data_IF_852132680747
#
_entry.id   IF_852132680747
#
_cell.length_a   1.000
_cell.length_b   1.000
_cell.length_c   1.000
_cell.angle_alpha   90.00
_cell.angle_beta   90.00
_cell.angle_gamma   90.00
#
_symmetry.space_group_name_H-M   'P 1'
#
loop_
_entity.id
_entity.type
_entity.pdbx_description
1 polymer ?
#
# COMPACT_ATOMS: atom_id res chain seq x y z
N UNK A 1 10.60 10.81 -58.93
CA UNK A 1 11.52 10.43 -58.06
C UNK A 1 10.76 10.58 -56.48
N UNK A 2 9.80 12.05 -56.53
CA UNK A 2 9.27 12.37 -55.14
C UNK A 2 8.53 11.24 -54.63
N UNK A 3 7.30 10.97 -55.47
CA UNK A 3 6.00 9.84 -54.91
C UNK A 3 6.91 8.43 -54.07
N UNK A 4 7.41 8.06 -54.88
CA UNK A 4 8.18 6.63 -54.42
C UNK A 4 9.29 6.91 -52.85
N UNK A 5 10.00 8.02 -52.73
CA UNK A 5 10.39 8.86 -51.10
C UNK A 5 9.49 9.09 -50.57
N UNK A 6 8.47 9.08 -50.65
CA UNK A 6 7.46 9.90 -49.72
C UNK A 6 6.49 8.35 -49.69
N UNK A 7 6.70 7.63 -50.52
CA UNK A 7 5.85 5.99 -50.23
C UNK A 7 6.98 5.25 -49.06
N UNK A 8 7.91 5.55 -49.11
CA UNK A 8 8.96 4.72 -48.36
C UNK A 8 9.36 5.47 -47.07
N UNK A 9 8.94 6.71 -46.81
CA UNK A 9 9.40 7.59 -45.77
C UNK A 9 7.97 7.40 -44.61
N UNK A 10 6.69 7.39 -45.19
CA UNK A 10 5.24 7.27 -44.57
C UNK A 10 5.42 5.82 -44.17
N UNK A 11 5.83 4.51 -45.41
CA UNK A 11 5.57 3.31 -44.40
C UNK A 11 6.64 3.04 -43.32
N UNK A 12 8.22 3.78 -43.68
CA UNK A 12 8.72 3.82 -42.39
C UNK A 12 8.39 4.34 -41.12
N UNK A 13 7.78 5.60 -41.14
CA UNK A 13 7.13 6.24 -39.81
C UNK A 13 5.85 5.51 -39.59
N UNK A 14 4.99 4.72 -40.31
CA UNK A 14 3.95 4.07 -39.63
C UNK A 14 4.70 2.72 -39.00
N UNK A 15 5.58 2.36 -39.84
CA UNK A 15 6.06 1.07 -39.05
C UNK A 15 6.79 1.28 -37.67
N UNK A 16 7.48 2.28 -37.41
CA UNK A 16 8.28 2.93 -36.61
C UNK A 16 6.89 3.06 -35.26
N UNK A 17 6.25 4.45 -35.39
CA UNK A 17 4.56 4.49 -34.66
C UNK A 17 4.29 3.47 -34.25
N UNK A 18 4.16 2.03 -34.88
CA UNK A 18 3.41 1.16 -34.61
C UNK A 18 4.45 0.37 -33.73
N UNK A 19 5.90 0.10 -33.52
CA UNK A 19 6.59 -0.49 -32.78
C UNK A 19 7.07 0.07 -31.72
N UNK A 20 7.07 2.07 -31.86
CA UNK A 20 6.76 2.51 -30.53
C UNK A 20 5.65 2.05 -29.56
N UNK A 21 4.71 2.52 -30.44
CA UNK A 21 3.20 1.85 -29.62
C UNK A 21 3.46 1.06 -28.60
N UNK A 22 3.05 0.04 -29.54
CA UNK A 22 3.44 -1.39 -29.23
C UNK A 22 4.27 -1.53 -27.74
N UNK A 23 5.75 -0.83 -28.18
CA UNK A 23 6.45 -1.16 -26.86
C UNK A 23 6.22 0.11 -25.56
N UNK A 24 5.71 1.02 -26.02
CA UNK A 24 5.29 2.12 -24.78
C UNK A 24 3.49 1.10 -23.97
N UNK A 25 3.21 0.37 -24.29
CA UNK A 25 2.26 -0.10 -23.68
C UNK A 25 2.74 -1.27 -23.39
N UNK A 26 3.74 -2.02 -23.65
CA UNK A 26 4.22 -3.31 -22.71
C UNK A 26 5.39 -2.55 -21.93
N UNK A 27 6.20 -1.28 -21.81
CA UNK A 27 6.60 -0.86 -21.00
C UNK A 27 5.57 -0.56 -19.76
N UNK A 28 4.65 0.18 -20.28
CA UNK A 28 4.11 0.45 -19.32
C UNK A 28 3.40 -0.71 -18.21
N UNK A 29 2.79 -1.07 -18.70
CA UNK A 29 2.51 -2.56 -17.90
C UNK A 29 3.19 -2.96 -16.92
N UNK A 30 4.54 -3.21 -17.16
CA UNK A 30 5.37 -3.73 -16.82
C UNK A 30 5.91 -2.80 -15.63
N UNK A 31 6.03 -1.26 -16.13
CA UNK A 31 6.95 -0.42 -14.71
C UNK A 31 5.59 -0.57 -14.03
N UNK A 32 3.72 -0.22 -14.11
CA UNK A 32 3.38 -0.30 -13.09
C UNK A 32 3.33 -1.60 -12.37
N UNK A 33 3.32 -3.20 -12.61
CA UNK A 33 3.56 -4.23 -11.87
C UNK A 33 4.54 -3.87 -10.97
N UNK A 34 5.99 -3.73 -11.65
CA UNK A 34 7.35 -3.53 -11.16
C UNK A 34 6.74 -2.76 -9.78
N UNK A 35 6.26 -1.14 -9.98
CA UNK A 35 6.22 -0.24 -8.76
C UNK A 35 5.28 -0.66 -7.66
N UNK A 36 4.28 -1.32 -8.21
CA UNK A 36 3.16 -1.85 -6.84
C UNK A 36 3.64 -2.63 -6.21
N UNK A 37 4.50 -3.98 -6.89
CA UNK A 37 4.95 -4.71 -6.16
C UNK A 37 6.57 -4.40 -5.32
N UNK A 38 7.29 -3.69 -5.85
CA UNK A 38 7.91 -3.08 -5.13
C UNK A 38 7.57 -2.44 -3.68
N UNK A 39 6.70 -1.57 -4.14
CA UNK A 39 5.87 -0.59 -3.08
C UNK A 39 5.56 -1.75 -2.28
N UNK A 40 4.74 -2.49 -2.10
CA UNK A 40 4.46 -3.55 -1.58
C UNK A 40 5.64 -4.20 -0.48
N UNK A 41 6.35 -4.97 -1.58
CA UNK A 41 7.02 -5.73 -0.62
C UNK A 41 8.43 -4.41 0.23
N UNK A 42 8.15 -3.42 0.25
CA UNK A 42 8.92 -2.07 0.47
C UNK A 42 7.80 -1.99 2.19
N UNK A 43 6.76 -2.06 1.83
CA UNK A 43 5.62 -1.81 3.02
C UNK A 43 5.52 -2.84 3.85
N UNK A 44 5.63 -4.29 3.31
CA UNK A 44 5.50 -5.66 3.83
C UNK A 44 6.57 -5.23 5.09
N UNK A 45 7.70 -5.29 4.57
CA UNK A 45 8.72 -4.94 5.58
C UNK A 45 8.76 -4.20 6.48
N UNK A 46 8.14 -2.51 6.10
CA UNK A 46 8.18 -1.75 7.01
C UNK A 46 7.07 -1.97 8.20
N UNK A 47 5.92 -2.51 7.53
CA UNK A 47 5.21 -2.69 8.66
C UNK A 47 5.67 -4.09 9.66
N UNK A 48 5.91 -4.76 9.14
CA UNK A 48 6.17 -6.11 10.30
C UNK A 48 7.71 -5.67 10.83
N UNK A 49 8.08 -5.03 10.60
CA UNK A 49 9.41 -4.41 11.62
C UNK A 49 8.49 -3.51 12.55
N UNK A 50 7.12 -2.46 12.41
CA UNK A 50 6.47 -1.57 13.44
C UNK A 50 5.87 -2.64 13.97
N UNK A 51 5.34 -3.60 13.98
CA UNK A 51 4.46 -4.57 14.66
C UNK A 51 4.91 -5.06 15.57
N UNK A 52 6.68 -5.62 15.23
CA UNK A 52 7.56 -5.91 16.22
C UNK A 52 7.74 -5.01 17.32
N UNK A 53 7.95 -3.82 16.73
CA UNK A 53 8.55 -2.97 18.14
C UNK A 53 7.38 -2.74 18.51
N UNK A 54 6.18 -2.25 18.47
CA UNK A 54 4.79 -2.26 18.77
C UNK A 54 4.56 -3.17 19.82
N UNK A 55 4.61 -4.30 19.32
CA UNK A 55 4.68 -5.99 19.58
C UNK A 55 5.31 -5.70 21.23
N UNK A 56 6.17 -5.99 21.45
CA UNK A 56 7.43 -5.55 22.15
C UNK A 56 7.16 -4.57 23.32
N UNK A 57 6.59 -3.22 23.14
CA UNK A 57 6.24 -2.06 24.07
C UNK A 57 5.18 -2.09 24.80
N UNK A 58 4.35 -3.17 24.13
CA UNK A 58 2.39 -3.28 23.90
C UNK A 58 1.87 -1.98 23.49
N UNK A 59 0.64 -3.12 23.18
CA UNK A 59 -0.47 -2.16 22.85
C UNK A 59 -1.13 -1.54 23.87
N UNK A 60 -1.20 -0.18 24.31
CA UNK A 60 -1.90 0.35 25.06
C UNK A 60 -2.93 2.03 23.91
N UNK A 61 -3.72 2.73 24.45
CA UNK A 61 -4.32 3.52 24.16
C UNK A 61 -3.47 4.98 23.55
N UNK A 62 -2.89 5.08 24.68
CA UNK A 62 -1.49 6.04 25.23
C UNK A 62 -0.36 5.98 23.88
N UNK A 63 0.05 5.07 23.74
CA UNK A 63 1.53 4.64 23.03
C UNK A 63 0.62 4.60 21.45
N UNK A 64 0.09 3.82 21.12
CA UNK A 64 -0.59 3.48 19.91
C UNK A 64 -0.70 5.17 19.17
N UNK A 65 -1.19 5.88 19.81
CA UNK A 65 -1.59 7.14 19.06
C UNK A 65 0.08 7.95 18.84
N UNK A 66 1.11 7.92 19.50
CA UNK A 66 2.20 8.34 19.68
C UNK A 66 2.90 7.33 18.15
N UNK A 67 2.88 6.15 18.43
CA UNK A 67 4.05 5.22 17.46
C UNK A 67 3.43 5.04 16.02
N UNK A 68 1.72 5.09 16.08
CA UNK A 68 1.06 5.85 14.52
C UNK A 68 1.47 7.17 13.59
N UNK A 69 1.96 8.20 14.62
CA UNK A 69 2.62 9.32 14.70
C UNK A 69 4.05 9.47 14.20
N UNK A 70 4.69 8.95 15.06
CA UNK A 70 6.29 8.44 14.82
C UNK A 70 6.82 7.89 13.29
N UNK A 71 5.73 6.78 13.48
CA UNK A 71 6.39 5.70 12.39
C UNK A 71 5.70 6.43 11.08
N UNK A 72 4.58 7.19 11.36
CA UNK A 72 4.09 7.93 9.64
C UNK A 72 5.25 8.71 9.60
N UNK A 73 6.30 10.04 10.35
CA UNK A 73 6.91 10.43 9.77
C UNK A 73 7.95 9.77 9.63
N UNK A 74 8.36 8.85 10.08
CA UNK A 74 9.80 8.13 9.73
C UNK A 74 9.77 7.79 8.44
N UNK A 75 8.08 6.92 8.23
CA UNK A 75 8.01 6.26 6.66
C UNK A 75 7.28 7.16 5.66
N UNK A 76 7.22 8.34 5.88
CA UNK A 76 6.40 9.01 5.18
C UNK A 76 5.19 8.27 4.41
N UNK A 77 3.89 7.79 5.51
CA UNK A 77 2.81 6.99 5.25
C UNK A 77 2.06 6.84 5.97
N UNK A 78 0.74 6.85 5.58
CA UNK A 78 -1.13 6.44 6.83
C UNK A 78 -0.45 5.25 7.61
N UNK A 79 -0.23 5.00 8.89
CA UNK A 79 -0.38 4.14 9.78
C UNK A 79 -1.48 4.38 11.00
N UNK A 80 -2.31 3.19 10.88
CA UNK A 80 -3.22 3.08 11.75
C UNK A 80 -3.12 2.23 12.68
N UNK A 81 -3.06 1.83 14.11
CA UNK A 81 -3.07 0.87 14.63
C UNK A 81 -4.59 0.49 15.13
N UNK A 82 -5.14 -0.74 14.99
CA UNK A 82 -6.55 -1.27 15.75
C UNK A 82 -6.18 -2.75 16.19
N UNK A 83 -7.03 -2.68 17.30
CA UNK A 83 -7.57 -4.02 18.22
C UNK A 83 -8.32 -5.27 17.31
N UNK A 84 -8.18 -6.23 18.22
CA UNK A 84 -8.63 -7.48 17.52
C UNK A 84 -10.63 -7.32 17.11
N UNK A 85 -10.86 -6.73 17.82
CA UNK A 85 -12.07 -5.76 17.27
C UNK A 85 -12.22 -5.00 16.33
N UNK A 86 -11.43 -4.20 15.86
CA UNK A 86 -11.58 -3.24 14.96
C UNK A 86 -11.65 -1.90 15.19
N UNK A 87 -11.37 -1.80 16.81
CA UNK A 87 -11.39 -0.50 16.98
C UNK A 87 -9.91 -0.15 16.78
N UNK A 88 -10.05 1.60 16.31
CA UNK A 88 -9.02 2.12 15.98
C UNK A 88 -8.41 3.00 17.04
N UNK A 89 -7.35 2.41 17.41
CA UNK A 89 -6.67 2.90 18.82
C UNK A 89 -5.33 4.32 18.64
N UNK A 90 -4.76 4.01 17.33
CA UNK A 90 -3.61 4.95 16.74
C UNK A 90 -3.97 5.27 15.69
N UNK A 91 -3.82 6.35 15.09
CA UNK A 91 -3.91 6.96 13.86
C UNK A 91 -3.29 8.28 13.49
N UNK A 92 -2.52 8.14 12.17
CA UNK A 92 -1.58 9.43 11.86
C UNK A 92 -2.34 10.45 11.01
N UNK A 93 -3.35 10.33 10.19
CA UNK A 93 -4.20 11.26 9.38
C UNK A 93 -5.23 11.98 10.47
N UNK A 94 -5.96 11.42 11.03
CA UNK A 94 -7.19 11.64 11.67
C UNK A 94 -7.09 11.47 13.00
N UNK A 95 -8.32 11.96 13.73
CA UNK A 95 -8.37 11.88 15.70
C UNK A 95 -8.78 9.88 15.49
N UNK A 96 -8.22 9.34 16.27
CA UNK A 96 -8.81 7.89 16.00
C UNK A 96 -10.72 7.74 16.61
N UNK A 97 -10.66 8.72 17.44
CA UNK A 97 -12.38 9.22 18.22
C UNK A 97 -13.37 8.84 17.26
N UNK A 98 -12.55 9.54 16.00
CA UNK A 98 -13.51 9.76 15.00
C UNK A 98 -13.75 9.01 13.59
N UNK A 99 -13.08 7.97 13.71
CA UNK A 99 -12.52 6.86 12.81
C UNK A 99 -13.94 5.48 13.16
N UNK A 100 -14.66 5.10 12.01
CA UNK A 100 -15.42 3.89 12.06
C UNK A 100 -14.21 2.96 12.22
N UNK A 101 -15.30 1.72 13.00
CA UNK A 101 -14.58 0.49 13.11
C UNK A 101 -13.77 -0.26 11.85
N UNK A 102 -13.00 -0.86 12.26
CA UNK A 102 -12.10 -1.35 10.65
C UNK A 102 -11.83 -2.73 10.80
N UNK A 103 -12.51 -3.56 11.16
CA UNK A 103 -13.01 -4.71 10.98
C UNK A 103 -13.35 -5.58 9.94
N UNK A 104 -13.76 -4.95 8.90
CA UNK A 104 -14.79 -5.35 8.06
C UNK A 104 -13.94 -4.86 6.31
N UNK A 105 -12.71 -4.53 6.83
CA UNK A 105 -11.90 -3.74 5.84
C UNK A 105 -11.45 -5.28 5.12
N UNK A 106 -11.10 -5.50 4.00
CA UNK A 106 -10.81 -6.01 3.11
C UNK A 106 -9.44 -6.67 3.34
N UNK A 107 -8.50 -6.14 3.78
CA UNK A 107 -6.96 -5.91 4.18
C UNK A 107 -6.79 -6.36 5.87
N UNK A 108 -7.69 -6.02 6.85
CA UNK A 108 -7.78 -6.93 7.82
C UNK A 108 -8.35 -7.98 7.74
N UNK A 109 -9.56 -8.63 7.28
CA UNK A 109 -10.06 -9.94 7.21
C UNK A 109 -9.08 -11.03 6.28
N UNK A 110 -8.39 -10.36 5.30
CA UNK A 110 -7.13 -11.00 4.84
C UNK A 110 -6.41 -11.45 6.12
N UNK A 111 -5.45 -10.84 6.74
CA UNK A 111 -4.63 -11.13 7.47
C UNK A 111 -5.27 -12.07 8.76
N UNK A 112 -6.48 -11.28 9.34
CA UNK A 112 -7.20 -12.79 10.32
C UNK A 112 -7.11 -13.79 10.09
N UNK A 113 -7.48 -14.28 8.32
CA UNK A 113 -7.20 -15.40 7.11
C UNK A 113 -6.54 -16.06 7.45
N UNK A 114 -5.09 -15.73 8.02
CA UNK A 114 -3.78 -16.10 7.67
C UNK A 114 -3.08 -15.73 5.98
N UNK A 115 -3.90 -15.14 5.22
CA UNK A 115 -3.92 -14.18 3.92
C UNK A 115 -2.91 -13.14 3.91
N UNK A 116 -2.30 -12.65 2.88
CA UNK A 116 -1.55 -11.49 2.20
C UNK A 116 -2.85 -10.16 2.80
N UNK A 117 -2.14 -9.44 3.52
CA UNK A 117 -3.31 -8.28 4.12
C UNK A 117 -2.91 -6.87 3.37
N UNK A 118 -3.07 -7.38 1.92
CA UNK A 118 -3.04 -6.43 0.78
C UNK A 118 -4.21 -6.00 0.50
N UNK A 119 -4.67 -4.44 0.17
CA UNK A 119 -5.55 -4.07 -0.55
C UNK A 119 -5.15 -2.63 -1.50
N UNK A 120 -5.78 -2.72 -2.51
CA UNK A 120 -5.46 -1.46 -3.47
C UNK A 120 -6.79 -0.87 -3.49
N UNK A 121 -7.07 0.63 -3.01
CA UNK A 121 -8.55 1.14 -3.32
C UNK A 121 -8.52 2.75 -3.06
N UNK A 122 -9.60 2.94 -3.58
CA UNK A 122 -9.53 4.70 -3.31
C UNK A 122 -9.69 5.00 -2.08
N UNK A 123 -9.27 5.93 -1.30
CA UNK A 123 -9.40 6.26 -0.24
C UNK A 123 -10.05 8.03 -0.38
N UNK A 124 -10.79 7.69 0.17
CA UNK A 124 -11.75 9.15 0.22
C UNK A 124 -11.26 10.15 1.12
N UNK A 125 -10.48 9.51 2.18
CA UNK A 125 -10.17 10.77 2.76
C UNK A 125 -9.09 11.75 2.04
N UNK A 126 -7.93 10.78 1.53
CA UNK A 126 -7.10 11.29 0.85
C UNK A 126 -6.96 12.01 -0.64
N UNK A 127 -8.33 11.29 -1.29
CA UNK A 127 -8.80 11.47 -2.34
C UNK A 127 -7.59 11.03 -3.48
N UNK A 128 -7.10 9.61 -3.53
CA UNK A 128 -6.51 9.10 -3.80
C UNK A 128 -6.30 7.17 -4.09
N UNK A 129 -5.90 6.96 -4.99
CA UNK A 129 -5.98 5.06 -4.93
C UNK A 129 -4.56 4.86 -3.86
N UNK A 130 -4.93 4.23 -3.11
CA UNK A 130 -3.56 3.76 -2.00
C UNK A 130 -3.79 2.13 -2.33
N UNK A 131 -2.35 1.96 -1.87
CA UNK A 131 -1.78 0.68 -1.35
C UNK A 131 -2.20 0.52 0.24
N UNK A 132 -2.97 -0.73 0.39
CA UNK A 132 -3.29 -0.75 1.79
C UNK A 132 -2.54 -1.78 2.49
N UNK A 133 -1.99 -1.74 3.41
CA UNK A 133 -1.39 -3.37 3.92
C UNK A 133 -1.45 -3.46 5.17
N UNK A 134 -1.76 -4.38 6.12
CA UNK A 134 -1.77 -4.96 7.32
C UNK A 134 -0.57 -6.44 7.92
N UNK A 135 -0.72 -6.03 9.09
CA UNK A 135 0.33 -7.20 9.69
C UNK A 135 -0.42 -6.91 10.97
N UNK A 136 -0.48 -8.99 11.24
CA UNK A 136 -0.48 -8.72 12.90
C UNK A 136 0.80 -8.34 13.74
N UNK A 137 0.68 -7.49 14.96
CA UNK A 137 0.85 -7.12 15.67
C UNK A 137 1.05 -8.37 16.95
N UNK A 138 1.88 -9.23 17.67
CA UNK A 138 2.07 -10.14 18.25
C UNK A 138 2.67 -9.62 19.93
N UNK A 139 2.69 -10.24 21.01
CA UNK A 139 2.81 -9.61 22.21
C UNK A 139 4.03 -10.24 22.41
N UNK A 140 5.02 -10.56 23.56
CA UNK A 140 6.18 -11.24 23.63
C UNK A 140 6.10 -12.45 24.02
N UNK A 141 4.48 -12.75 23.88
CA UNK A 141 4.26 -14.17 24.08
C UNK A 141 3.47 -15.32 23.35
N UNK A 142 3.82 -13.93 21.48
CA UNK A 142 3.04 -14.22 20.16
C UNK A 142 2.03 -15.09 20.76
N UNK A 143 1.18 -13.88 20.76
CA UNK A 143 -0.87 -13.71 21.24
C UNK A 143 -0.66 -12.64 20.11
N UNK A 144 -1.84 -12.53 19.01
CA UNK A 144 -1.90 -11.36 18.52
C UNK A 144 -2.77 -10.17 19.15
N UNK A 145 -2.50 -9.34 19.29
CA UNK A 145 -3.05 -8.23 20.32
C UNK A 145 -3.75 -7.21 19.30
N UNK A 146 -3.40 -7.04 18.06
CA UNK A 146 -3.63 -6.10 17.40
C UNK A 146 -3.51 -6.35 15.86
N UNK A 147 -3.69 -5.18 14.88
CA UNK A 147 -3.47 -5.46 13.63
C UNK A 147 -2.33 -3.61 13.49
#
# INVERSE_FOLDING_TARGET
MSKLRFKLISAILLTTLLVMTGLGIVIGQLYQSFYVNNLTDRIEKEAELAAYVIGEEGIRADTAQRFALDISKALDARVTIILLDGTVIGESATDPALMDNHRTRPEIIAVERNLEGREIRYSDTVGDELLYYAVRIFNPERETVGT
#
